data_IF_348021239476
#
_entry.id   IF_348021239476
#
_cell.length_a   1.000
_cell.length_b   1.000
_cell.length_c   1.000
_cell.angle_alpha   90.00
_cell.angle_beta   90.00
_cell.angle_gamma   90.00
#
_symmetry.space_group_name_H-M   'P 1'
#
loop_
_entity.id
_entity.type
_entity.pdbx_description
1 polymer ?
#
# COMPACT_ATOMS: atom_id res chain seq x y z
N UNK A 1 6.41 -3.62 -5.40
CA UNK A 1 5.14 -3.26 -5.50
C UNK A 1 4.35 -3.12 -4.13
N UNK A 2 3.36 -2.31 -4.07
CA UNK A 2 2.48 -1.62 -2.98
C UNK A 2 0.94 -2.49 -3.02
N UNK A 3 0.56 -2.82 -1.93
CA UNK A 3 -0.73 -2.91 -1.63
C UNK A 3 -1.49 -2.26 -0.48
N UNK A 4 -1.97 -0.92 -1.00
CA UNK A 4 -2.96 0.06 -0.57
C UNK A 4 -2.42 -0.37 0.74
N UNK A 5 -0.39 0.64 0.69
CA UNK A 5 0.26 0.88 1.45
C UNK A 5 -0.37 2.17 2.43
N UNK A 6 -0.28 2.23 3.70
CA UNK A 6 -0.83 3.75 4.33
C UNK A 6 0.34 4.27 4.13
N UNK A 7 0.89 4.98 3.16
CA UNK A 7 1.99 6.03 2.54
C UNK A 7 1.85 7.29 3.86
N UNK A 8 0.69 7.65 4.28
CA UNK A 8 0.52 8.87 5.15
C UNK A 8 -0.29 8.22 6.25
N UNK A 9 -0.43 7.01 7.15
CA UNK A 9 -1.22 6.32 7.90
C UNK A 9 -2.53 5.95 7.58
N UNK A 10 -3.03 5.49 8.78
CA UNK A 10 -4.37 5.05 8.14
C UNK A 10 -5.33 5.83 9.64
N UNK A 11 -6.78 6.32 8.87
CA UNK A 11 -7.83 6.66 9.51
C UNK A 11 -8.56 5.62 10.64
N UNK A 12 -7.94 4.74 10.63
CA UNK A 12 -8.66 3.41 11.45
C UNK A 12 -7.79 3.25 12.55
N UNK A 13 -6.53 3.64 12.36
CA UNK A 13 -5.68 3.58 13.49
C UNK A 13 -5.92 4.63 15.07
N UNK A 14 -6.66 5.62 14.16
CA UNK A 14 -7.25 7.23 14.98
C UNK A 14 -8.63 6.95 15.81
N UNK A 15 -9.13 5.70 15.25
CA UNK A 15 -10.17 4.83 15.89
C UNK A 15 -10.37 4.89 17.20
N UNK A 16 -10.50 5.78 17.92
CA UNK A 16 -10.75 5.19 19.65
C UNK A 16 -11.70 4.25 19.96
N UNK A 17 -11.84 2.59 20.14
CA UNK A 17 -12.73 1.99 20.22
C UNK A 17 -13.03 1.35 22.03
N UNK A 18 -14.13 2.13 22.93
CA UNK A 18 -14.22 1.74 23.88
C UNK A 18 -13.78 0.17 24.27
N UNK A 19 -13.19 -0.05 25.53
CA UNK A 19 -12.81 -1.44 25.77
C UNK A 19 -11.57 -2.06 25.25
N UNK A 20 -11.27 -1.40 23.79
CA UNK A 20 -10.22 -2.20 23.08
C UNK A 20 -8.75 -1.10 23.47
N UNK A 21 -7.39 -2.11 23.67
CA UNK A 21 -6.06 -1.24 23.72
C UNK A 21 -5.49 -1.60 22.57
N UNK A 22 -5.48 -0.40 21.89
CA UNK A 22 -4.52 0.10 20.58
C UNK A 22 -3.42 -0.78 20.70
N UNK A 23 -2.79 -1.59 19.58
CA UNK A 23 -1.70 -2.07 19.54
C UNK A 23 -0.41 -1.34 19.19
N UNK A 24 1.21 -1.93 19.29
CA UNK A 24 1.89 -0.83 19.10
C UNK A 24 1.87 -0.51 17.16
N UNK A 25 1.60 -1.54 16.73
CA UNK A 25 1.56 -1.64 15.19
C UNK A 25 0.66 -0.42 15.02
N UNK A 26 -0.29 -0.81 15.40
CA UNK A 26 -1.74 0.22 14.95
C UNK A 26 -1.34 1.74 15.35
N UNK A 27 -0.66 2.07 16.60
CA UNK A 27 -0.21 3.15 16.97
C UNK A 27 0.71 4.08 16.05
N UNK A 28 2.12 2.70 15.38
CA UNK A 28 2.83 3.42 14.20
C UNK A 28 2.25 3.57 13.06
N UNK A 29 0.98 3.22 13.05
CA UNK A 29 0.46 3.47 11.57
C UNK A 29 -0.61 5.00 11.47
N UNK A 30 -0.79 5.83 12.27
CA UNK A 30 -1.49 6.92 12.65
C UNK A 30 -1.55 7.72 11.77
N UNK A 31 -2.77 8.56 11.39
CA UNK A 31 -3.09 9.32 10.09
C UNK A 31 -1.76 10.34 10.44
N UNK A 32 -0.95 10.33 10.06
CA UNK A 32 0.16 12.21 9.88
C UNK A 32 0.84 11.58 10.95
N UNK A 33 0.86 10.39 11.73
CA UNK A 33 2.32 10.19 12.45
C UNK A 33 3.36 10.18 12.01
N UNK A 34 4.76 11.42 12.87
CA UNK A 34 5.51 10.94 12.38
C UNK A 34 7.20 9.99 11.74
N UNK A 35 6.68 9.28 12.38
CA UNK A 35 7.51 7.60 11.79
C UNK A 35 6.79 6.97 10.35
N UNK A 36 6.07 6.92 9.83
CA UNK A 36 5.72 6.79 8.93
C UNK A 36 5.64 8.09 7.80
N UNK A 37 5.58 8.96 8.41
CA UNK A 37 5.74 10.49 7.03
C UNK A 37 6.98 10.23 7.06
N UNK A 38 8.56 10.35 8.01
CA UNK A 38 9.58 10.19 7.39
C UNK A 38 9.88 8.94 6.71
N UNK A 39 9.48 8.03 7.23
CA UNK A 39 10.08 6.66 6.40
C UNK A 39 9.47 6.83 4.66
N UNK A 40 8.32 7.61 4.70
CA UNK A 40 7.63 7.46 3.21
C UNK A 40 8.84 8.96 2.59
N UNK A 41 9.28 9.72 3.78
CA UNK A 41 10.39 11.00 2.96
C UNK A 41 11.70 10.14 2.99
N UNK A 42 11.83 9.17 3.73
CA UNK A 42 13.06 8.96 3.06
C UNK A 42 12.85 7.87 1.91
N UNK A 43 11.63 7.05 1.62
CA UNK A 43 11.96 6.09 0.85
C UNK A 43 11.86 7.27 -0.70
N UNK A 44 11.31 8.06 -0.66
CA UNK A 44 11.05 9.51 -1.94
C UNK A 44 12.31 10.12 -2.18
N UNK A 45 13.04 10.09 -1.05
CA UNK A 45 14.34 11.07 -1.16
C UNK A 45 15.69 9.76 -1.83
N UNK A 46 15.75 8.37 -1.24
CA UNK A 46 16.55 7.86 -1.62
C UNK A 46 16.23 7.39 -3.67
N UNK A 47 14.78 7.09 -3.58
CA UNK A 47 14.48 7.14 -5.12
C UNK A 47 14.84 7.61 -6.12
N UNK A 48 14.52 9.58 -5.60
CA UNK A 48 14.74 10.53 -6.41
C UNK A 48 16.36 10.46 -6.58
N UNK A 49 17.17 10.05 -5.55
CA UNK A 49 18.48 10.32 -5.89
C UNK A 49 19.32 8.96 -6.70
N UNK A 50 18.40 8.26 -6.85
CA UNK A 50 18.93 6.92 -8.02
C UNK A 50 18.86 7.33 -9.11
N UNK A 51 19.94 6.64 -9.31
CA UNK A 51 20.28 7.03 -11.38
C UNK A 51 19.18 6.10 -12.11
N UNK A 52 18.43 6.41 -13.15
CA UNK A 52 17.52 6.35 -13.37
C UNK A 52 17.45 5.06 -14.30
N UNK A 53 18.58 4.54 -14.43
CA UNK A 53 18.93 2.93 -14.90
C UNK A 53 18.56 1.72 -13.75
N UNK A 54 18.72 2.47 -12.34
CA UNK A 54 18.74 1.96 -11.65
C UNK A 54 17.60 1.79 -10.42
N UNK A 55 16.17 3.07 -10.89
CA UNK A 55 15.45 3.12 -10.13
C UNK A 55 14.13 2.22 -10.10
N UNK A 56 13.88 1.13 -8.82
CA UNK A 56 13.05 0.17 -9.05
C UNK A 56 11.70 0.59 -9.56
N UNK A 57 11.14 -0.16 -10.66
CA UNK A 57 9.50 -0.50 -10.95
C UNK A 57 8.51 -0.35 -9.65
N UNK A 58 7.75 0.87 -9.73
CA UNK A 58 7.05 1.38 -8.51
C UNK A 58 5.59 0.90 -9.32
N UNK A 59 4.34 -0.06 -8.49
CA UNK A 59 3.34 -0.45 -8.48
C UNK A 59 2.31 -0.52 -7.62
N UNK A 60 1.66 0.34 -7.57
CA UNK A 60 0.78 0.45 -6.03
C UNK A 60 -1.03 0.04 -6.49
N UNK A 61 -1.16 -0.90 -5.68
CA UNK A 61 -2.78 -1.17 -6.21
C UNK A 61 -3.73 -0.87 -4.85
N UNK A 62 -4.30 0.14 -5.22
CA UNK A 62 -5.48 1.09 -4.17
C UNK A 62 -6.47 0.47 -4.31
N UNK A 63 -6.87 -0.29 -3.06
CA UNK A 63 -8.22 -0.67 -2.68
C UNK A 63 -9.59 0.64 -2.65
N UNK A 64 -10.59 0.08 -3.48
CA UNK A 64 -11.25 1.49 -3.24
C UNK A 64 -12.82 1.24 -2.39
N UNK A 65 -13.05 -0.11 -2.42
CA UNK A 65 -13.97 -0.79 -1.57
C UNK A 65 -13.79 -0.67 0.19
N UNK A 66 -15.21 -0.38 0.63
CA UNK A 66 -15.03 -0.07 2.35
C UNK A 66 -14.97 -1.68 3.08
N UNK A 67 -14.29 -2.15 3.76
CA UNK A 67 -14.37 -3.00 4.45
C UNK A 67 -15.61 -3.33 5.15
N UNK A 68 -16.18 -4.70 5.17
CA UNK A 68 -17.63 -4.93 5.89
C UNK A 68 -16.28 -5.56 7.63
N UNK A 69 -17.03 -4.63 8.68
CA UNK A 69 -16.46 -5.02 10.62
C UNK A 69 -17.68 -4.78 10.76
N UNK A 70 -18.19 -6.11 11.32
CA UNK A 70 -19.53 -6.82 12.19
C UNK A 70 -20.31 -6.14 11.67
N UNK A 71 -21.32 -5.08 11.84
CA UNK A 71 -22.28 -4.44 11.30
C UNK A 71 -22.09 -2.96 10.89
N UNK A 72 -20.41 -2.79 10.37
CA UNK A 72 -20.14 -1.36 9.61
C UNK A 72 -19.59 -1.82 8.60
N UNK A 73 -19.23 -0.35 7.60
CA UNK A 73 -18.32 -0.76 6.55
C UNK A 73 -17.03 0.61 6.88
N UNK A 74 -15.78 0.24 6.46
CA UNK A 74 -14.81 0.75 7.22
C UNK A 74 -13.66 1.07 6.26
N UNK A 75 -13.32 2.34 5.71
CA UNK A 75 -12.16 2.80 4.81
C UNK A 75 -10.78 2.31 5.85
N UNK A 76 -10.17 1.10 5.46
CA UNK A 76 -9.16 0.55 6.25
C UNK A 76 -7.64 2.22 6.10
N UNK A 77 -8.02 2.28 4.30
CA UNK A 77 -6.71 3.68 3.99
C UNK A 77 -7.43 4.56 3.26
N UNK A 78 -6.92 5.69 3.44
CA UNK A 78 -7.53 6.68 2.64
C UNK A 78 -6.62 6.58 1.72
N UNK A 79 -7.85 6.90 0.50
CA UNK A 79 -7.01 7.07 -0.86
C UNK A 79 -5.67 7.70 -1.16
N UNK A 80 -5.46 9.23 -0.67
CA UNK A 80 -4.11 9.60 -0.80
C UNK A 80 -3.07 9.16 0.35
N UNK A 81 -3.25 8.23 0.74
CA UNK A 81 -2.38 7.89 1.87
C UNK A 81 -1.91 6.20 1.22
N UNK A 82 -2.73 5.81 0.21
CA UNK A 82 -2.44 4.61 -0.60
C UNK A 82 -1.62 4.77 -1.50
N UNK A 83 -1.61 6.31 -2.01
CA UNK A 83 -0.60 6.96 -3.07
C UNK A 83 0.69 7.29 -2.90
N UNK A 84 1.67 6.62 -3.40
CA UNK A 84 3.19 6.84 -2.91
C UNK A 84 3.61 7.66 -3.73
N UNK A 85 2.98 8.95 -4.28
CA UNK A 85 3.19 10.13 -5.04
C UNK A 85 4.49 9.64 -6.28
N UNK A 86 4.62 8.24 -6.61
CA UNK A 86 5.53 7.69 -7.19
C UNK A 86 5.20 6.63 -8.07
N UNK A 87 5.55 6.46 -9.47
CA UNK A 87 5.02 5.40 -9.86
C UNK A 87 3.72 5.15 -10.99
N UNK A 88 3.13 3.72 -11.43
CA UNK A 88 2.13 3.81 -11.91
C UNK A 88 0.97 3.23 -10.41
N UNK A 89 -0.52 3.59 -10.41
CA UNK A 89 -1.39 3.40 -9.51
C UNK A 89 -2.63 2.69 -10.30
N UNK A 90 -3.24 2.01 -9.52
CA UNK A 90 -3.84 0.68 -10.09
C UNK A 90 -5.56 1.22 -9.15
N UNK A 91 -6.19 1.38 -9.38
CA UNK A 91 -7.68 1.30 -8.46
C UNK A 91 -8.21 0.18 -8.91
N UNK A 92 -8.31 -0.74 -7.22
CA UNK A 92 -9.09 -1.99 -7.62
C UNK A 92 -10.34 -2.18 -6.97
N UNK A 93 -10.95 -3.07 -7.37
CA UNK A 93 -12.42 -2.88 -6.78
C UNK A 93 -12.54 -4.03 -5.71
N UNK A 94 -11.51 -3.64 -4.89
CA UNK A 94 -11.74 -4.75 -3.73
C UNK A 94 -11.43 -4.01 -2.48
N UNK A 95 -11.78 -4.77 -1.81
CA UNK A 95 -11.70 -4.41 -0.19
C UNK A 95 -10.41 -4.75 0.53
N UNK A 96 -10.04 -3.74 1.49
CA UNK A 96 -8.20 -3.99 2.51
C UNK A 96 -8.37 -4.98 2.72
N UNK A 97 -9.39 -6.33 2.58
CA UNK A 97 -8.90 -7.91 3.35
C UNK A 97 -8.66 -8.61 2.61
N UNK A 98 -9.38 -8.36 0.81
CA UNK A 98 -8.59 -8.57 -0.06
C UNK A 98 -8.15 -8.69 -1.66
N UNK A 99 -7.76 -7.43 -1.13
CA UNK A 99 -6.43 -6.65 -2.18
C UNK A 99 -5.03 -7.35 -1.91
N UNK A 100 -4.88 -8.26 -0.78
CA UNK A 100 -3.55 -8.67 -0.81
C UNK A 100 -3.87 -10.23 -1.05
N UNK A 101 -4.97 -10.56 -1.31
CA UNK A 101 -4.84 -12.04 -1.60
C UNK A 101 -5.81 -12.13 -2.67
N UNK A 102 -4.78 -12.33 -3.75
CA UNK A 102 -5.16 -12.97 -5.44
C UNK A 102 -6.49 -14.17 -5.88
N UNK A 103 -7.36 -14.62 -6.16
CA UNK A 103 -8.28 -15.45 -6.55
C UNK A 103 -7.57 -16.94 -6.63
N UNK A 104 -6.62 -16.24 -7.86
CA UNK A 104 -6.39 -17.31 -8.42
C UNK A 104 -4.80 -16.76 -9.50
N UNK A 105 -4.36 -17.72 -10.18
CA UNK A 105 -2.72 -17.59 -11.25
C UNK A 105 -3.19 -16.75 -12.28
N UNK A 106 -4.53 -16.66 -12.29
CA UNK A 106 -5.45 -15.87 -13.56
C UNK A 106 -5.83 -14.41 -13.19
N UNK A 107 -5.92 -14.28 -12.07
CA UNK A 107 -6.29 -12.85 -11.09
C UNK A 107 -4.96 -11.91 -11.67
N UNK A 108 -6.04 -10.44 -11.89
CA UNK A 108 -5.10 -9.70 -11.92
C UNK A 108 -3.67 -8.73 -11.28
N UNK A 109 -4.09 -9.17 -9.50
CA UNK A 109 -3.45 -9.07 -8.40
C UNK A 109 -2.45 -9.69 -9.29
N UNK A 110 -2.50 -11.08 -9.34
CA UNK A 110 -1.03 -12.16 -9.48
C UNK A 110 0.03 -12.00 -10.56
N UNK A 111 -0.64 -11.70 -12.04
CA UNK A 111 -0.66 -11.30 -13.29
C UNK A 111 0.67 -10.29 -12.87
N UNK A 112 -0.24 -9.21 -12.48
CA UNK A 112 0.94 -8.26 -12.49
C UNK A 112 2.25 -8.21 -11.54
N UNK A 113 1.66 -8.78 -10.72
CA UNK A 113 2.90 -9.29 -9.30
C UNK A 113 4.04 -10.50 -10.06
N UNK A 114 3.68 -11.24 -10.73
CA UNK A 114 4.68 -11.74 -11.75
C UNK A 114 5.25 -11.47 -12.97
N UNK A 115 4.46 -10.47 -13.41
CA UNK A 115 5.16 -9.78 -14.29
C UNK A 115 6.42 -8.77 -13.81
N UNK A 116 6.05 -8.11 -12.56
CA UNK A 116 7.39 -7.32 -11.84
C UNK A 116 8.08 -8.47 -11.51
N UNK A 117 7.85 -9.46 -11.08
CA UNK A 117 8.77 -10.08 -10.71
C UNK A 117 10.15 -10.69 -12.20
N UNK A 118 9.07 -10.71 -13.21
CA UNK A 118 9.91 -11.44 -13.96
C UNK A 118 10.82 -10.14 -14.58
N UNK A 119 10.07 -9.05 -14.53
CA UNK A 119 10.94 -7.88 -14.99
C UNK A 119 11.91 -7.80 -14.83
N UNK A 120 12.27 -7.43 -12.67
CA UNK A 120 12.96 -7.34 -11.92
C UNK A 120 14.46 -8.72 -11.66
N UNK A 121 13.98 -9.43 -11.85
CA UNK A 121 15.20 -10.72 -12.35
C UNK A 121 15.45 -10.84 -13.60
N UNK A 122 15.10 -11.02 -15.07
CA UNK A 122 15.14 -11.12 -15.71
C UNK A 122 15.40 -10.51 -16.94
N UNK A 123 14.66 -8.58 -16.79
CA UNK A 123 15.10 -8.32 -17.60
C UNK A 123 16.15 -7.05 -17.84
N UNK A 124 16.88 -7.29 -16.40
CA UNK A 124 18.14 -6.75 -16.18
C UNK A 124 19.61 -6.99 -16.62
N UNK A 125 19.61 -8.31 -17.67
CA UNK A 125 20.48 -8.61 -18.16
C UNK A 125 20.86 -7.63 -19.63
N UNK A 126 20.31 -6.87 -20.46
CA UNK A 126 20.64 -6.36 -21.44
C UNK A 126 21.26 -4.95 -21.60
#
# INVERSE_FOLDING_TARGET
MFYSVPHKGSPIADMTFPFFRRSIEVMEIRTNCDFVLNLHRSFLEIFNTEEQDKKPEIFSFIDTENTPVGFTSLKFIAYESADPDIGIKCDVPLDHREICKPAGRDCFLYLELVKMINKSIFQKKA
#
